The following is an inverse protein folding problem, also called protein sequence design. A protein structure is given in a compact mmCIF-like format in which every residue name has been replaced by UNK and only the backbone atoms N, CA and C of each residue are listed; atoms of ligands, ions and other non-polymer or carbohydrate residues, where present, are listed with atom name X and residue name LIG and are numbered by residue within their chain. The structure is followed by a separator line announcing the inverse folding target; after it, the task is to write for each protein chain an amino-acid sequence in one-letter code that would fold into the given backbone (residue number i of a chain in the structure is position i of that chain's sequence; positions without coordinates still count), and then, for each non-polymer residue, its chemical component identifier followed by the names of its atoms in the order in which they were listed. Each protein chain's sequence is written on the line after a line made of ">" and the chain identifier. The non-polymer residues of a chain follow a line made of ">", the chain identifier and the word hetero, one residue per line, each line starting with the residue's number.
data_IF_815626921298
#
_entry.id   IF_815626921298
#
_cell.length_a   1.000
_cell.length_b   1.000
_cell.length_c   1.000
_cell.angle_alpha   90.00
_cell.angle_beta   90.00
_cell.angle_gamma   90.00
#
_symmetry.space_group_name_H-M   'P 1'
#
loop_
_entity.id
_entity.type
_entity.pdbx_description
1 polymer ?
#
# COMPACT_ATOMS: atom_id res chain seq x y z
N UNK A 1 -16.50 -0.71 -37.72
CA UNK A 1 -15.49 -0.34 -36.65
C UNK A 1 -15.72 -1.28 -35.56
N UNK A 2 -14.39 -1.81 -34.65
CA UNK A 2 -14.95 -2.47 -34.16
C UNK A 2 -15.09 -1.77 -32.58
N UNK A 3 -15.99 -1.58 -31.63
CA UNK A 3 -15.79 -0.71 -30.64
C UNK A 3 -14.99 -1.46 -29.37
N UNK A 4 -13.76 -1.12 -29.43
CA UNK A 4 -13.42 -1.22 -28.36
C UNK A 4 -14.17 -1.59 -26.93
N UNK A 5 -14.94 -2.21 -26.12
CA UNK A 5 -15.60 -1.66 -24.70
C UNK A 5 -14.25 -2.15 -23.96
N UNK A 6 -13.68 -0.49 -23.24
CA UNK A 6 -12.68 -1.01 -22.18
C UNK A 6 -13.49 -1.35 -21.20
N UNK A 7 -13.58 -3.12 -20.76
CA UNK A 7 -14.20 -3.46 -19.28
C UNK A 7 -13.12 -2.88 -18.43
N UNK A 8 -14.02 -1.84 -17.76
CA UNK A 8 -13.36 -1.66 -16.13
C UNK A 8 -13.06 -2.70 -15.48
N UNK A 9 -11.55 -2.72 -15.45
CA UNK A 9 -10.66 -3.51 -14.77
C UNK A 9 -11.57 -3.36 -12.88
N UNK A 10 -11.67 -4.26 -12.36
CA UNK A 10 -11.81 -4.40 -11.40
C UNK A 10 -10.75 -4.03 -10.28
N UNK A 11 -11.29 -3.28 -9.18
CA UNK A 11 -10.66 -2.18 -8.17
C UNK A 11 -9.40 -3.79 -7.87
N UNK A 12 -9.62 -4.59 -7.54
CA UNK A 12 -8.59 -5.93 -6.99
C UNK A 12 -7.56 -5.81 -7.72
N UNK A 13 -7.61 -5.96 -9.48
CA UNK A 13 -6.80 -6.15 -10.86
C UNK A 13 -6.08 -5.09 -10.57
N UNK A 14 -6.88 -3.97 -10.27
CA UNK A 14 -5.72 -2.35 -10.29
C UNK A 14 -5.07 -2.70 -9.42
N UNK A 15 -5.20 -3.31 -8.07
CA UNK A 15 -4.75 -2.75 -6.86
C UNK A 15 -3.13 -4.53 -6.81
N UNK A 16 -3.46 -5.13 -7.89
CA UNK A 16 -3.06 -6.01 -7.89
C UNK A 16 -1.77 -5.22 -8.99
N UNK A 17 -2.26 -5.01 -10.38
CA UNK A 17 -1.16 -4.08 -11.18
C UNK A 17 -0.20 -3.09 -10.35
N UNK A 18 -1.17 -2.01 -9.48
CA UNK A 18 -0.26 -1.25 -8.59
C UNK A 18 1.30 -2.33 -7.71
N UNK A 19 0.67 -3.04 -7.42
CA UNK A 19 1.58 -4.11 -6.19
C UNK A 19 2.51 -4.71 -7.22
N UNK A 20 2.43 -5.29 -8.28
CA UNK A 20 3.36 -6.29 -9.04
C UNK A 20 4.47 -5.00 -9.61
N UNK A 21 3.90 -3.63 -10.08
CA UNK A 21 5.01 -2.29 -10.06
C UNK A 21 5.56 -2.19 -9.63
N UNK A 22 5.40 -1.86 -8.16
CA UNK A 22 5.82 -1.51 -6.88
C UNK A 22 7.10 -2.89 -7.09
N UNK A 23 6.66 -4.08 -6.91
CA UNK A 23 7.32 -5.21 -6.61
C UNK A 23 8.47 -5.00 -7.95
N UNK A 24 8.20 -4.85 -9.28
CA UNK A 24 9.48 -4.85 -9.81
C UNK A 24 10.59 -3.80 -9.71
N UNK A 25 9.94 -2.18 -9.36
CA UNK A 25 10.42 -1.22 -8.56
C UNK A 25 11.70 -1.39 -7.47
N UNK A 26 11.15 -2.07 -6.32
CA UNK A 26 12.35 -2.58 -5.05
C UNK A 26 12.87 -3.77 -5.49
N UNK A 27 12.79 -4.38 -6.78
CA UNK A 27 13.20 -6.42 -6.34
C UNK A 27 14.63 -6.03 -6.22
N UNK A 28 15.68 -4.90 -6.78
CA UNK A 28 17.10 -5.10 -6.52
C UNK A 28 17.77 -3.35 -5.42
N UNK A 29 16.50 -3.81 -4.98
CA UNK A 29 16.62 -2.60 -3.65
C UNK A 29 16.86 -3.21 -2.72
N UNK A 30 17.92 -2.25 -1.81
CA UNK A 30 18.30 -3.22 -0.32
C UNK A 30 17.50 -2.43 0.62
N UNK A 31 16.89 -3.26 1.59
CA UNK A 31 16.30 -2.98 2.64
C UNK A 31 16.38 -1.28 2.92
N UNK A 32 17.31 -0.44 3.02
CA UNK A 32 17.64 0.94 3.35
C UNK A 32 16.77 1.85 2.23
N UNK A 33 17.14 1.46 0.99
CA UNK A 33 16.33 2.18 -0.08
C UNK A 33 14.91 1.75 -0.30
N UNK A 34 14.33 0.53 -0.40
CA UNK A 34 13.50 0.50 -0.04
C UNK A 34 12.34 0.99 1.18
N UNK A 35 13.27 0.96 2.05
CA UNK A 35 12.40 2.40 3.33
C UNK A 35 12.52 3.59 2.76
N UNK A 36 13.21 4.17 2.02
CA UNK A 36 13.41 5.77 1.50
C UNK A 36 12.42 5.66 -0.18
N UNK A 37 12.37 4.28 -0.56
CA UNK A 37 11.21 4.75 -1.46
C UNK A 37 9.64 4.83 -1.13
N UNK A 38 9.45 4.09 0.25
CA UNK A 38 7.87 4.04 0.51
C UNK A 38 7.78 5.40 0.96
N UNK A 39 8.98 6.17 1.71
CA UNK A 39 8.81 7.46 2.44
C UNK A 39 8.25 8.53 1.23
N UNK A 40 9.54 8.31 0.22
CA UNK A 40 8.99 9.26 -1.05
C UNK A 40 8.11 9.55 -1.93
N UNK A 41 7.46 8.25 -2.19
CA UNK A 41 5.75 8.29 -2.91
C UNK A 41 5.28 8.37 -1.87
N UNK A 42 4.27 9.92 -2.15
CA UNK A 42 2.72 9.90 -1.76
C UNK A 42 2.23 9.49 -1.74
N UNK A 43 1.57 8.85 -1.17
CA UNK A 43 0.10 7.70 -0.93
C UNK A 43 0.56 6.56 -0.58
N UNK A 44 1.95 5.84 -0.64
CA UNK A 44 2.07 4.64 -0.87
C UNK A 44 2.18 3.93 1.05
N UNK A 45 2.88 5.20 1.70
CA UNK A 45 2.58 5.03 2.72
C UNK A 45 2.36 6.09 3.80
N UNK A 46 1.16 6.54 3.93
CA UNK A 46 -0.07 7.65 4.75
C UNK A 46 1.41 7.96 6.52
N UNK A 47 1.47 7.84 6.24
CA UNK A 47 2.47 8.07 7.95
C UNK A 47 1.31 7.98 9.22
N UNK A 48 0.88 9.10 8.84
CA UNK A 48 -0.82 9.55 9.51
C UNK A 48 -1.99 8.33 9.91
N UNK A 49 -2.17 7.74 8.91
CA UNK A 49 -2.96 6.74 8.82
C UNK A 49 -2.22 5.14 9.55
N UNK A 50 -1.37 5.05 9.54
CA UNK A 50 -0.48 4.46 9.88
C UNK A 50 -0.67 4.51 11.62
N UNK A 51 0.21 5.95 11.63
CA UNK A 51 0.16 6.20 13.26
C UNK A 51 -1.17 6.04 13.98
N UNK A 52 -1.90 6.44 13.19
CA UNK A 52 -3.76 6.64 14.19
C UNK A 52 -3.86 4.58 13.86
N UNK A 53 -3.63 4.07 13.05
CA UNK A 53 -3.75 2.65 12.82
C UNK A 53 -3.21 1.93 14.44
N UNK A 54 -1.96 1.87 14.31
CA UNK A 54 -0.75 1.36 15.58
C UNK A 54 -1.75 2.28 16.67
N UNK A 55 -2.22 3.71 16.90
CA UNK A 55 -2.76 4.00 18.27
C UNK A 55 -3.98 3.02 18.64
N UNK A 56 -4.72 2.93 17.41
CA UNK A 56 -6.03 2.16 17.85
C UNK A 56 -6.10 0.89 18.22
N UNK A 57 -4.91 -0.46 17.72
CA UNK A 57 -4.35 -1.34 17.97
C UNK A 57 -4.09 -1.17 19.13
N UNK A 58 -3.14 -0.22 19.74
CA UNK A 58 -2.64 -0.53 21.03
C UNK A 58 -3.64 -0.15 22.16
N UNK A 59 -4.52 0.37 21.86
CA UNK A 59 -5.92 0.93 23.16
C UNK A 59 -6.93 -0.11 22.70
N UNK A 60 -6.87 -0.80 21.65
CA UNK A 60 -7.60 -2.10 21.39
C UNK A 60 -7.15 -3.42 22.39
N UNK A 61 -5.49 -3.45 22.62
CA UNK A 61 -5.07 -4.29 23.45
C UNK A 61 -5.14 -4.10 25.04
N UNK A 62 -5.16 -2.80 25.65
CA UNK A 62 -5.13 -2.40 26.73
C UNK A 62 -6.02 -2.41 27.56
N UNK A 63 -7.35 -2.42 26.18
CA UNK A 63 -9.21 -2.88 26.90
C UNK A 63 -9.38 -4.07 27.03
N UNK A 64 -8.92 -4.92 26.52
CA UNK A 64 -8.52 -6.98 26.91
C UNK A 64 -7.94 -7.04 27.68
N UNK A 65 -6.70 -6.14 28.34
CA UNK A 65 -6.21 -6.87 29.67
C UNK A 65 -7.11 -6.10 31.03
N UNK A 66 -7.98 -5.66 30.53
CA UNK A 66 -8.86 -5.53 32.27
C UNK A 66 -10.50 -6.11 32.32
#
# INVERSE_FOLDING_TARGET
>A
MKTETQEEESMVAQLRKIRDQIGLEIQDMTPEQVLEYYNNKKGLLPKEVWTKAKERQNNSFEEQQR
#
